data_IF_974846642982
#
_entry.id   IF_974846642982
#
_cell.length_a   1.000
_cell.length_b   1.000
_cell.length_c   1.000
_cell.angle_alpha   90.00
_cell.angle_beta   90.00
_cell.angle_gamma   90.00
#
_symmetry.space_group_name_H-M   'P 1'
#
loop_
_entity.id
_entity.type
_entity.pdbx_description
1 polymer ?
#
# COMPACT_ATOMS: atom_id res chain seq x y z
N UNK A 1 7.13 0.49 -0.03
CA UNK A 1 7.49 0.06 1.51
C UNK A 1 8.39 -1.53 1.62
N UNK A 2 9.04 -2.14 0.90
CA UNK A 2 10.21 -3.17 1.49
C UNK A 2 11.14 -2.60 1.07
N UNK A 3 11.60 -1.59 0.10
CA UNK A 3 13.32 -0.91 0.01
C UNK A 3 13.14 0.07 1.57
N UNK A 4 11.84 0.26 2.14
CA UNK A 4 11.58 1.73 3.54
C UNK A 4 11.93 0.39 4.57
N UNK A 5 11.20 -0.50 4.49
CA UNK A 5 11.28 -1.34 5.41
C UNK A 5 12.86 -1.98 5.60
N UNK A 6 13.67 -2.39 4.78
CA UNK A 6 14.83 -2.90 4.52
C UNK A 6 16.20 -1.82 5.29
N UNK A 7 15.37 -0.58 4.71
CA UNK A 7 16.67 1.20 5.10
C UNK A 7 16.35 0.76 6.34
N UNK A 8 15.53 0.48 7.03
CA UNK A 8 15.51 1.11 8.64
C UNK A 8 15.44 0.16 9.02
N UNK A 9 16.05 -1.07 8.71
CA UNK A 9 16.15 -2.64 9.75
C UNK A 9 14.91 -3.55 10.30
N UNK A 10 14.04 -3.06 9.62
CA UNK A 10 12.42 -3.88 10.10
C UNK A 10 12.59 -4.89 10.18
N UNK A 11 11.97 -6.27 10.52
CA UNK A 11 12.12 -7.65 10.73
C UNK A 11 11.01 -7.89 9.64
N UNK A 12 9.73 -7.08 10.13
CA UNK A 12 8.39 -7.54 9.77
C UNK A 12 8.13 -5.93 9.24
N UNK A 13 7.00 -5.67 8.59
CA UNK A 13 6.15 -4.83 7.97
C UNK A 13 4.94 -4.93 8.88
N UNK A 14 4.01 -4.40 9.77
CA UNK A 14 2.69 -4.65 10.42
C UNK A 14 1.33 -4.07 9.52
N UNK A 15 1.71 -2.70 9.35
CA UNK A 15 0.84 -1.96 8.43
C UNK A 15 1.52 -0.94 7.58
N UNK A 16 0.83 -0.48 6.57
CA UNK A 16 0.83 0.62 5.38
C UNK A 16 -0.45 1.48 4.87
N UNK A 17 -0.68 2.45 5.58
CA UNK A 17 -1.44 3.37 5.22
C UNK A 17 -1.21 3.93 4.06
N UNK A 18 -2.38 4.14 3.01
CA UNK A 18 -2.04 4.96 1.90
C UNK A 18 -3.58 6.07 1.58
N UNK A 19 -3.23 7.28 1.09
CA UNK A 19 -4.23 8.13 0.48
C UNK A 19 -4.53 7.72 -0.77
N UNK A 20 -5.63 7.48 -0.94
CA UNK A 20 -5.78 7.30 -2.31
C UNK A 20 -7.12 8.07 -2.77
N UNK A 21 -7.25 9.17 -4.21
CA UNK A 21 -7.83 9.90 -5.29
C UNK A 21 -8.49 8.81 -5.62
N UNK A 22 -9.15 9.83 -6.59
CA UNK A 22 -10.11 9.25 -8.14
C UNK A 22 -9.16 9.03 -9.26
N UNK A 23 -7.99 8.07 -9.44
CA UNK A 23 -7.17 7.96 -10.16
C UNK A 23 -7.63 6.85 -11.31
N UNK A 24 -7.38 7.20 -12.65
CA UNK A 24 -7.51 6.26 -14.23
C UNK A 24 -6.22 5.72 -14.06
N UNK A 25 -5.89 4.25 -14.59
CA UNK A 25 -5.28 4.05 -15.21
C UNK A 25 -6.05 3.29 -16.82
N UNK A 26 -5.20 3.83 -18.00
CA UNK A 26 -6.07 2.70 -18.84
C UNK A 26 -7.77 2.92 -18.78
N UNK A 27 -8.13 3.96 -18.66
CA UNK A 27 -9.83 3.99 -18.86
C UNK A 27 -10.32 3.04 -17.65
N UNK A 28 -9.69 2.70 -16.49
CA UNK A 28 -10.19 2.17 -15.43
C UNK A 28 -10.02 2.96 -14.38
N UNK A 29 -11.00 2.83 -12.99
CA UNK A 29 -10.46 4.03 -11.69
C UNK A 29 -9.80 2.76 -10.94
N UNK A 30 -8.70 3.27 -10.33
CA UNK A 30 -8.11 2.24 -9.63
C UNK A 30 -8.63 2.38 -7.98
N UNK A 31 -9.17 0.86 -7.88
CA UNK A 31 -10.15 1.42 -6.78
C UNK A 31 -9.44 0.31 -5.44
N UNK A 32 -9.56 0.83 -4.42
CA UNK A 32 -9.02 0.52 -3.41
C UNK A 32 -9.24 -1.11 -2.74
N UNK A 33 -10.17 -2.03 -3.44
CA UNK A 33 -9.80 -3.37 -3.53
C UNK A 33 -8.71 -3.83 -4.12
N UNK A 34 -8.68 -3.12 -5.44
CA UNK A 34 -7.56 -4.11 -6.66
C UNK A 34 -6.61 -3.57 -5.89
N UNK A 35 -6.15 -2.73 -5.16
CA UNK A 35 -5.02 -2.30 -4.84
C UNK A 35 -4.20 -3.43 -3.27
N UNK A 36 -5.57 -3.47 -2.43
CA UNK A 36 -5.79 -4.31 -1.24
C UNK A 36 -5.33 -6.05 -1.97
N UNK A 37 -5.65 -6.47 -2.91
CA UNK A 37 -6.02 -7.35 -3.05
C UNK A 37 -4.62 -7.72 -3.87
N UNK A 38 -4.03 -6.89 -4.78
CA UNK A 38 -2.77 -6.99 -5.25
C UNK A 38 -1.59 -7.08 -4.19
N UNK A 39 -1.54 -6.08 -3.35
CA UNK A 39 -0.56 -5.81 -2.26
C UNK A 39 -0.51 -7.19 -1.45
N UNK A 40 -1.44 -7.72 -1.07
CA UNK A 40 -1.43 -9.32 -0.61
C UNK A 40 -1.10 -9.93 -1.44
N UNK A 41 -0.78 -9.64 -2.55
CA UNK A 41 0.01 -10.89 -3.40
C UNK A 41 1.43 -11.09 -3.76
N UNK A 42 1.39 -9.28 -3.72
CA UNK A 42 2.50 -9.43 -3.98
C UNK A 42 3.57 -9.36 -2.86
N UNK A 43 3.07 -9.45 -1.85
CA UNK A 43 3.40 -9.32 -0.40
C UNK A 43 4.16 -11.00 0.08
N UNK A 44 3.74 -11.57 -0.50
CA UNK A 44 3.64 -13.07 0.02
C UNK A 44 5.49 -13.41 -0.01
N UNK A 45 5.43 -14.44 1.00
CA UNK A 45 7.36 -14.46 0.67
C UNK A 45 7.99 -13.18 1.37
N UNK A 46 7.37 -11.67 1.57
CA UNK A 46 8.20 -10.77 1.96
C UNK A 46 8.02 -10.14 3.34
N UNK A 47 8.74 -9.36 4.06
CA UNK A 47 8.73 -8.80 5.14
C UNK A 47 7.50 -8.10 5.10
N UNK A 48 6.29 -7.99 4.51
CA UNK A 48 4.96 -7.23 4.45
C UNK A 48 4.06 -8.25 4.22
N UNK A 49 4.65 -9.76 4.24
CA UNK A 49 3.33 -10.80 4.14
C UNK A 49 2.28 -10.55 4.21
N UNK A 50 2.43 -10.10 5.74
CA UNK A 50 1.79 -10.16 7.00
C UNK A 50 0.76 -8.74 7.09
N UNK A 51 1.22 -8.11 6.56
CA UNK A 51 1.03 -6.32 6.83
C UNK A 51 -0.40 -5.63 6.40
N UNK A 52 -1.15 -5.24 7.04
CA UNK A 52 -2.18 -4.84 6.98
C UNK A 52 -2.52 -3.46 6.36
N UNK A 53 -3.01 -3.44 4.75
CA UNK A 53 -2.96 -2.15 4.10
C UNK A 53 -4.20 -1.50 4.11
N UNK A 54 -4.14 -0.26 4.51
CA UNK A 54 -4.86 0.46 4.95
C UNK A 54 -5.12 1.62 3.74
N UNK A 55 -6.51 1.91 2.88
CA UNK A 55 -6.38 2.87 2.09
C UNK A 55 -7.67 3.94 2.39
N UNK A 56 -7.30 5.24 2.89
CA UNK A 56 -7.93 6.47 2.64
C UNK A 56 -8.27 7.11 1.97
N UNK A 57 -9.56 6.70 1.29
CA UNK A 57 -10.10 8.05 -0.16
C UNK A 57 -10.19 9.00 0.30
N UNK A 58 -9.35 10.05 -0.58
CA UNK A 58 -9.08 11.65 -0.01
C UNK A 58 -10.31 11.75 -1.69
N UNK A 59 -10.99 13.63 -1.63
CA UNK A 59 -11.14 14.19 -2.78
C UNK A 59 -9.27 14.56 -3.68
N UNK A 60 -9.79 14.38 -5.09
CA UNK A 60 -8.25 14.50 -6.28
C UNK A 60 -7.93 13.27 -6.75
N UNK A 61 -7.21 13.95 -7.39
CA UNK A 61 -6.45 12.69 -8.69
C UNK A 61 -5.21 12.53 -8.62
N UNK A 62 -4.82 12.26 -7.03
CA UNK A 62 -3.29 12.05 -6.41
C UNK A 62 -3.47 11.02 -5.27
N UNK A 63 -2.14 10.05 -5.23
CA UNK A 63 -2.08 9.20 -4.02
C UNK A 63 -0.87 9.54 -3.22
N UNK A 64 -0.93 9.24 -1.81
CA UNK A 64 0.02 9.49 -1.04
C UNK A 64 0.96 8.00 -0.22
N UNK A 65 1.38 7.71 0.38
CA UNK A 65 2.28 7.03 0.97
C UNK A 65 2.09 7.86 2.47
N UNK A 66 1.11 7.05 3.47
CA UNK A 66 1.10 8.12 4.83
C UNK A 66 2.05 7.38 5.63
N UNK A 67 1.84 6.39 6.06
CA UNK A 67 3.10 5.48 6.90
C UNK A 67 3.37 3.93 6.45
N UNK A 68 4.47 3.88 7.16
CA UNK A 68 4.96 2.25 7.06
C UNK A 68 5.58 1.83 8.97
N UNK A 69 4.71 0.83 8.99
CA UNK A 69 5.28 0.43 10.66
C UNK A 69 5.15 -1.26 10.60
N UNK A 70 6.57 -1.34 11.03
CA UNK A 70 6.98 -2.73 11.66
C UNK A 70 6.49 -3.43 12.82
#
# INVERSE_FOLDING_TARGET
VLEYAKKNGFKKVSRVEIELGSLVDHDEEILAENLIFNFKNLSKNTLAETAELEIKKIKGENWKLVSIEE
#
